data_IF_251960173372
#
_entry.id   IF_251960173372
#
_cell.length_a   1.000
_cell.length_b   1.000
_cell.length_c   1.000
_cell.angle_alpha   90.00
_cell.angle_beta   90.00
_cell.angle_gamma   90.00
#
_symmetry.space_group_name_H-M   'P 1'
#
loop_
_entity.id
_entity.type
_entity.pdbx_description
1 polymer ?
#
# COMPACT_ATOMS: atom_id res chain seq x y z
N UNK A 1 5.99 -13.10 2.02
CA UNK A 1 4.16 -12.53 2.14
C UNK A 1 3.29 -13.21 1.21
N UNK A 2 2.33 -14.16 1.00
CA UNK A 2 1.29 -14.85 0.06
C UNK A 2 0.70 -13.23 -0.86
N UNK A 3 0.69 -13.01 -1.77
CA UNK A 3 0.50 -12.31 -2.49
C UNK A 3 -1.02 -12.04 -2.52
N UNK A 4 -1.65 -12.82 -2.25
CA UNK A 4 -3.36 -12.79 -1.74
C UNK A 4 -3.22 -11.63 -0.26
N UNK A 5 -2.41 -12.13 0.28
CA UNK A 5 -2.70 -10.93 1.82
C UNK A 5 -1.86 -9.80 1.32
N UNK A 6 -1.32 -8.99 0.28
CA UNK A 6 -0.99 -8.08 -0.07
C UNK A 6 -1.92 -7.04 -0.87
N UNK A 7 -3.05 -6.53 -0.08
CA UNK A 7 -4.14 -5.89 -0.05
C UNK A 7 -4.51 -5.16 1.29
N UNK A 8 -4.71 -4.12 1.17
CA UNK A 8 -5.64 -3.10 2.26
C UNK A 8 -7.16 -2.81 1.61
N UNK A 9 -7.91 -2.85 2.75
CA UNK A 9 -9.50 -2.38 2.10
C UNK A 9 -10.02 -2.96 1.37
N UNK A 10 -9.21 -4.40 0.48
CA UNK A 10 -9.66 -5.59 -0.40
C UNK A 10 -8.88 -4.77 -1.88
N UNK A 11 -8.40 -3.53 -1.72
CA UNK A 11 -7.40 -2.94 -3.26
C UNK A 11 -6.13 -3.22 -2.93
N UNK A 12 -5.35 -4.34 -4.22
CA UNK A 12 -4.17 -5.05 -4.81
C UNK A 12 -3.70 -4.28 -5.75
N UNK A 13 -2.48 -4.42 -6.11
CA UNK A 13 -1.95 -3.48 -7.04
C UNK A 13 -2.40 -4.69 -8.23
N UNK A 14 -2.78 -3.46 -9.54
CA UNK A 14 -3.47 -3.78 -10.38
C UNK A 14 -4.93 -4.11 -10.68
N UNK A 15 -5.09 -3.68 -9.41
CA UNK A 15 -6.33 -3.62 -9.47
C UNK A 15 -6.68 -2.02 -10.10
N UNK A 16 -8.40 -1.92 -10.82
CA UNK A 16 -8.58 -1.34 -11.58
C UNK A 16 -9.04 -0.06 -11.09
N UNK A 17 -9.24 1.56 -11.70
CA UNK A 17 -10.00 2.16 -10.83
C UNK A 17 -11.20 2.32 -10.97
N UNK A 18 -12.03 1.88 -11.81
CA UNK A 18 -13.36 1.27 -11.63
C UNK A 18 -13.62 0.25 -10.79
N UNK A 19 -13.02 -0.95 -10.39
CA UNK A 19 -12.93 -1.79 -9.30
C UNK A 19 -12.70 -0.88 -8.01
N UNK A 20 -11.69 -0.31 -7.61
CA UNK A 20 -11.83 1.32 -6.46
C UNK A 20 -12.87 1.76 -6.27
N UNK A 21 -13.38 2.44 -7.42
CA UNK A 21 -14.90 3.25 -7.33
C UNK A 21 -15.74 2.20 -7.08
N UNK A 22 -15.97 0.99 -7.21
CA UNK A 22 -17.11 0.18 -6.73
C UNK A 22 -17.46 0.15 -5.16
N UNK A 23 -16.11 -0.26 -4.91
CA UNK A 23 -15.82 -0.31 -3.56
C UNK A 23 -16.26 1.22 -2.36
N UNK A 24 -15.16 2.29 -2.95
CA UNK A 24 -14.90 3.28 -2.20
C UNK A 24 -15.95 4.80 -2.78
N UNK A 25 -16.42 4.61 -4.06
CA UNK A 25 -17.28 5.72 -4.64
C UNK A 25 -15.91 6.66 -4.86
N UNK A 26 -16.42 7.65 -5.02
CA UNK A 26 -15.05 8.91 -5.75
C UNK A 26 -14.18 9.09 -4.79
N UNK A 27 -13.14 9.02 -4.93
CA UNK A 27 -11.85 9.53 -3.83
C UNK A 27 -12.09 11.10 -3.64
N UNK A 28 -11.57 11.61 -2.30
CA UNK A 28 -11.82 13.01 -1.69
C UNK A 28 -10.89 13.85 -2.55
N UNK A 29 -9.66 13.57 -2.84
CA UNK A 29 -8.88 14.55 -3.93
C UNK A 29 -7.89 13.24 -5.08
N UNK A 30 -8.25 13.97 -6.35
CA UNK A 30 -7.19 13.88 -7.02
C UNK A 30 -6.08 14.66 -7.33
N UNK A 31 -4.83 13.73 -7.70
CA UNK A 31 -3.37 14.50 -7.85
C UNK A 31 -3.36 15.31 -9.08
N UNK A 32 -2.29 15.94 -9.57
CA UNK A 32 -2.50 16.62 -10.88
C UNK A 32 -2.01 15.21 -11.57
N UNK A 33 -2.21 14.93 -13.15
CA UNK A 33 -1.62 13.76 -14.21
C UNK A 33 -0.13 14.25 -14.71
N UNK A 34 0.59 13.51 -14.52
CA UNK A 34 1.91 13.84 -14.83
C UNK A 34 2.87 12.54 -15.14
N UNK A 35 3.68 12.82 -16.78
CA UNK A 35 4.75 11.77 -16.95
C UNK A 35 5.71 11.22 -15.94
N UNK A 36 5.73 10.25 -15.51
CA UNK A 36 6.69 9.73 -14.52
C UNK A 36 7.75 8.93 -15.08
N UNK A 37 8.88 9.35 -15.13
CA UNK A 37 10.00 8.67 -15.65
C UNK A 37 10.65 7.17 -15.03
N UNK A 38 10.41 7.13 -13.97
CA UNK A 38 10.13 5.53 -12.84
C UNK A 38 8.85 4.47 -13.39
N UNK A 39 8.11 4.81 -14.28
CA UNK A 39 7.10 4.36 -14.77
C UNK A 39 6.97 4.46 -16.96
N UNK A 40 8.57 4.40 -17.08
CA UNK A 40 8.88 4.49 -18.98
C UNK A 40 8.45 5.69 -18.79
N UNK A 41 8.01 6.95 -18.35
CA UNK A 41 7.52 8.41 -18.93
C UNK A 41 5.77 8.26 -19.17
N UNK A 42 5.15 6.34 -18.56
CA UNK A 42 4.01 6.96 -18.99
C UNK A 42 2.98 7.81 -17.67
N UNK A 43 1.61 7.96 -17.89
CA UNK A 43 1.22 8.92 -16.73
C UNK A 43 1.00 8.54 -15.43
N UNK A 44 1.21 9.30 -14.63
CA UNK A 44 0.68 9.06 -13.44
C UNK A 44 -0.17 10.29 -12.29
N UNK A 45 -0.49 9.35 -11.64
CA UNK A 45 -1.47 10.90 -10.45
C UNK A 45 -1.50 9.77 -9.02
N UNK A 46 -2.00 10.83 -7.97
CA UNK A 46 -2.62 10.36 -6.49
C UNK A 46 -3.65 9.88 -6.48
N UNK A 47 -4.18 9.15 -6.11
CA UNK A 47 -5.71 9.07 -5.61
C UNK A 47 -5.74 8.73 -3.87
N UNK A 48 -6.86 9.93 -3.05
CA UNK A 48 -6.91 9.73 -2.00
C UNK A 48 -8.08 9.64 -1.50
N UNK A 49 -8.39 8.88 -0.39
CA UNK A 49 -9.88 8.95 0.31
C UNK A 49 -9.69 9.34 1.57
N UNK A 50 -10.29 10.33 1.87
CA UNK A 50 -10.69 10.65 3.36
C UNK A 50 -9.13 11.78 3.58
N UNK A 51 -8.21 11.11 4.80
CA UNK A 51 -6.81 11.75 4.91
C UNK A 51 -5.71 10.89 4.76
N UNK A 52 -6.20 9.79 4.58
CA UNK A 52 -5.21 8.70 5.11
C UNK A 52 -4.83 7.37 4.23
N UNK A 53 -5.80 6.98 3.35
CA UNK A 53 -6.02 6.13 2.60
C UNK A 53 -5.43 6.43 0.84
N UNK A 54 -4.28 5.87 0.35
CA UNK A 54 -4.18 6.98 -0.75
C UNK A 54 -3.11 5.62 -1.92
N UNK A 55 -3.62 5.90 -3.30
CA UNK A 55 -3.06 5.39 -4.34
C UNK A 55 -2.38 6.05 -4.70
N UNK A 56 -1.28 5.38 -6.01
CA UNK A 56 -0.49 5.47 -7.02
C UNK A 56 -1.00 5.19 -8.09
N UNK A 57 -1.43 5.83 -8.80
CA UNK A 57 -2.12 5.34 -9.97
C UNK A 57 -1.47 5.06 -11.17
N UNK A 58 -1.50 4.52 -12.30
CA UNK A 58 -0.80 4.46 -13.64
C UNK A 58 -1.50 4.48 -14.16
N UNK A 59 -1.07 4.95 -15.95
CA UNK A 59 -2.23 5.22 -17.38
C UNK A 59 -1.14 4.40 -18.03
N UNK A 60 -1.35 3.41 -18.52
CA UNK A 60 -1.14 2.63 -19.83
C UNK A 60 -1.21 2.87 -20.64
N UNK A 61 0.04 2.66 -22.12
CA UNK A 61 0.00 3.16 -23.19
C UNK A 61 -1.38 2.40 -23.94
N UNK A 62 -2.21 1.76 -23.69
CA UNK A 62 -3.77 1.27 -24.16
C UNK A 62 -4.87 2.67 -23.73
N UNK A 63 -4.84 2.58 -22.68
CA UNK A 63 -5.44 3.89 -21.83
C UNK A 63 -6.05 3.05 -20.19
N UNK A 64 -5.41 2.15 -20.28
CA UNK A 64 -5.97 1.42 -18.82
C UNK A 64 -5.31 1.93 -17.60
N UNK A 65 -5.97 1.99 -16.89
CA UNK A 65 -5.45 2.51 -15.48
C UNK A 65 -5.59 1.30 -14.54
N UNK A 66 -4.45 1.17 -13.65
CA UNK A 66 -4.29 0.70 -12.57
C UNK A 66 -3.88 1.00 -11.72
N UNK A 67 -3.64 0.50 -10.12
CA UNK A 67 -3.31 0.61 -9.25
C UNK A 67 -1.83 -0.02 -8.91
N UNK A 68 -0.88 0.97 -8.78
CA UNK A 68 0.97 0.48 -8.65
C UNK A 68 1.30 0.61 -7.59
N UNK A 69 0.81 1.30 -6.17
CA UNK A 69 1.13 1.91 -5.20
C UNK A 69 0.39 2.04 -3.62
N UNK A 70 -0.12 1.81 -2.79
CA UNK A 70 -1.09 1.66 -1.49
C UNK A 70 -0.65 1.98 -0.40
N UNK A 71 -1.19 3.21 0.24
CA UNK A 71 -0.69 3.52 1.63
C UNK A 71 -1.76 3.82 2.19
N UNK A 72 -1.89 3.13 3.51
CA UNK A 72 -2.77 3.41 4.69
C UNK A 72 -2.31 3.99 6.02
N UNK A 73 -2.47 4.97 6.60
CA UNK A 73 -1.49 5.56 7.81
C UNK A 73 -2.78 5.95 8.86
N UNK A 74 -4.22 5.86 8.56
CA UNK A 74 -4.85 5.21 10.19
C UNK A 74 -5.91 4.09 10.50
N UNK A 75 -5.89 4.21 11.66
CA UNK A 75 -6.63 3.04 12.79
C UNK A 75 -8.74 2.93 11.78
N UNK A 76 -8.59 3.09 10.47
CA UNK A 76 -9.97 3.42 10.50
C UNK A 76 -10.82 2.29 9.92
N UNK A 77 -10.10 0.87 10.17
CA UNK A 77 -10.75 -0.20 9.62
C UNK A 77 -10.58 -1.18 8.68
N UNK A 78 -9.59 -0.20 7.58
CA UNK A 78 -8.69 -1.17 6.83
C UNK A 78 -7.88 -1.97 6.37
N UNK A 79 -8.29 -3.14 6.67
CA UNK A 79 -7.15 -4.28 7.14
C UNK A 79 -7.04 -4.92 5.57
N UNK A 80 -5.88 -5.95 6.06
CA UNK A 80 -5.50 -6.78 4.69
C UNK A 80 -6.29 -7.66 5.09
N UNK A 81 -6.59 -8.84 4.30
CA UNK A 81 -7.07 -9.91 4.25
C UNK A 81 -6.85 -11.36 5.93
N UNK A 82 -6.02 -11.38 6.57
CA UNK A 82 -5.25 -11.46 7.54
C UNK A 82 -6.05 -10.93 8.91
N UNK A 83 -6.50 -9.62 8.39
CA UNK A 83 -6.87 -8.68 9.69
C UNK A 83 -5.86 -8.15 10.25
N UNK A 84 -4.66 -7.92 9.57
CA UNK A 84 -3.82 -6.88 10.18
C UNK A 84 -4.00 -5.64 9.99
N UNK A 85 -4.19 -4.56 10.33
CA UNK A 85 -4.64 -2.85 10.28
C UNK A 85 -3.54 -1.96 10.78
N UNK A 86 -3.68 -0.82 10.40
CA UNK A 86 -3.23 0.39 11.47
C UNK A 86 -3.21 0.18 12.67
N UNK A 87 -2.57 0.00 13.62
CA UNK A 87 -3.01 -0.17 15.14
C UNK A 87 -2.92 -1.52 15.49
N UNK A 88 -2.43 -2.11 14.25
CA UNK A 88 -2.17 -3.92 15.07
C UNK A 88 -0.35 -3.81 15.42
N UNK A 89 0.06 -4.89 16.14
CA UNK A 89 1.18 -5.59 16.65
C UNK A 89 2.07 -5.92 15.38
N UNK A 90 2.66 -5.59 15.34
CA UNK A 90 4.14 -6.27 14.55
C UNK A 90 4.48 -7.75 14.72
N UNK A 91 3.90 -7.85 16.25
CA UNK A 91 3.73 -9.74 16.80
C UNK A 91 2.66 -9.99 15.73
N UNK A 92 1.60 -9.80 15.68
CA UNK A 92 0.99 -10.76 14.86
C UNK A 92 1.22 -10.39 13.18
N UNK A 93 1.97 -9.58 12.55
CA UNK A 93 2.39 -9.75 11.33
C UNK A 93 3.60 -10.70 11.60
N UNK A 94 4.53 -11.17 12.44
CA UNK A 94 5.26 -12.34 12.77
C UNK A 94 4.69 -13.39 12.88
N UNK A 95 3.48 -13.60 13.31
CA UNK A 95 2.65 -14.72 13.77
C UNK A 95 2.20 -15.31 12.15
N UNK A 96 1.19 -14.39 10.95
CA UNK A 96 1.13 -14.50 10.05
C UNK A 96 2.17 -15.05 9.30
N UNK A 97 3.35 -14.85 8.94
CA UNK A 97 4.09 -14.37 8.24
C UNK A 97 5.53 -14.31 8.36
N UNK A 98 6.07 -14.78 9.58
CA UNK A 98 7.15 -14.91 10.11
C UNK A 98 8.17 -13.89 9.97
N UNK A 99 9.43 -13.87 10.15
CA UNK A 99 10.43 -13.16 10.13
C UNK A 99 10.24 -11.73 8.90
N UNK A 100 10.52 -10.61 8.62
CA UNK A 100 10.28 -9.86 7.33
C UNK A 100 11.80 -10.00 6.83
N UNK A 101 11.82 -9.81 5.26
CA UNK A 101 13.15 -10.02 4.59
C UNK A 101 14.24 -9.10 4.79
N UNK A 102 13.52 -7.47 5.39
CA UNK A 102 14.64 -6.76 5.87
C UNK A 102 14.04 -5.79 6.88
N UNK A 103 14.62 -5.67 8.00
CA UNK A 103 14.22 -4.31 8.95
C UNK A 103 15.48 -3.10 8.46
N UNK A 104 14.54 -2.14 8.44
CA UNK A 104 15.32 -0.20 8.24
C UNK A 104 14.81 0.29 9.34
N UNK A 105 15.83 1.51 9.85
CA UNK A 105 15.61 2.37 10.98
C UNK A 105 15.00 3.11 9.84
N UNK A 106 13.66 3.84 9.91
CA UNK A 106 13.20 4.80 8.96
C UNK A 106 14.06 6.42 9.42
N UNK A 107 13.60 6.80 10.53
CA UNK A 107 14.23 7.38 11.42
C UNK A 107 14.51 6.79 12.76
N UNK A 108 14.79 7.77 14.03
CA UNK A 108 15.27 7.45 15.31
C UNK A 108 14.16 6.65 16.31
N UNK A 109 12.72 6.91 15.72
CA UNK A 109 11.41 6.41 16.52
C UNK A 109 10.69 5.63 15.65
N UNK A 110 11.27 5.25 14.22
CA UNK A 110 10.42 4.38 13.42
C UNK A 110 11.06 3.95 13.15
N UNK A 111 10.62 2.07 13.19
CA UNK A 111 11.03 0.96 11.96
C UNK A 111 10.32 0.72 11.02
N UNK A 112 10.91 0.44 9.66
CA UNK A 112 10.35 -0.48 8.66
C UNK A 112 10.35 -1.65 8.86
N UNK A 113 9.75 -3.10 8.34
CA UNK A 113 9.46 -4.19 8.17
C UNK A 113 9.11 -4.79 6.91
N UNK A 114 9.99 -4.85 5.81
CA UNK A 114 9.76 -5.17 4.46
C UNK A 114 9.45 -6.97 4.35
N UNK A 115 8.14 -7.29 3.63
CA UNK A 115 7.94 -8.20 3.23
C UNK A 115 8.14 -8.25 1.68
N UNK A 116 8.72 -8.91 1.33
CA UNK A 116 8.23 -9.72 -0.11
C UNK A 116 7.04 -10.32 -0.43
N UNK A 117 6.40 -10.00 -1.60
CA UNK A 117 5.30 -11.02 -2.13
C UNK A 117 6.41 -11.93 -3.10
N UNK A 118 5.91 -12.76 -3.89
CA UNK A 118 6.43 -13.83 -4.58
C UNK A 118 6.57 -13.46 -6.33
N UNK A 119 6.48 -11.90 -5.89
CA UNK A 119 6.70 -11.94 -7.52
C UNK A 119 6.87 -10.49 -7.69
N UNK A 120 6.42 -9.34 -6.97
CA UNK A 120 7.32 -8.47 -7.61
C UNK A 120 6.74 -7.27 -6.24
N UNK A 121 5.61 -7.19 -5.88
CA UNK A 121 5.18 -6.42 -4.62
C UNK A 121 5.73 -6.60 -3.20
N UNK A 122 6.25 -5.13 -2.65
CA UNK A 122 6.98 -5.31 -1.08
C UNK A 122 5.73 -4.82 -0.21
N UNK A 123 4.92 -5.45 0.71
CA UNK A 123 4.85 -5.05 2.21
C UNK A 123 5.62 -4.15 2.99
N UNK A 124 5.28 -3.02 3.21
CA UNK A 124 6.32 -2.56 4.31
C UNK A 124 5.18 -1.59 5.58
N UNK A 125 5.92 -2.75 6.67
CA UNK A 125 4.87 -1.73 7.91
C UNK A 125 5.31 -1.06 8.65
N UNK A 126 5.21 0.23 9.01
CA UNK A 126 6.20 1.25 9.78
C UNK A 126 5.61 0.76 10.89
N UNK A 127 6.16 1.58 12.41
CA UNK A 127 6.01 1.31 13.67
C UNK A 127 6.14 2.22 14.00
N UNK A 128 6.11 2.89 15.53
CA UNK A 128 6.25 3.40 16.06
C UNK A 128 7.29 2.61 17.37
N UNK A 129 7.61 3.09 18.22
CA UNK A 129 8.90 2.64 19.14
C UNK A 129 8.15 1.60 20.17
N UNK A 130 6.95 1.44 20.32
CA UNK A 130 6.25 0.72 21.10
C UNK A 130 4.98 -0.71 20.12
N UNK A 131 6.57 -0.35 19.10
CA UNK A 131 5.88 -1.66 17.98
C UNK A 131 4.67 -1.51 17.15
N UNK A 132 3.08 -0.90 17.23
CA UNK A 132 2.27 -1.07 16.91
C UNK A 132 3.02 -0.58 15.67
N UNK A 133 1.58 -0.64 13.92
CA UNK A 133 1.70 -0.42 12.80
C UNK A 133 1.26 0.93 13.13
N UNK A 134 1.75 2.12 12.49
CA UNK A 134 1.33 3.20 11.86
C UNK A 134 1.11 3.56 10.60
N UNK A 135 1.36 2.59 9.64
CA UNK A 135 1.50 2.63 8.19
C UNK A 135 1.58 1.44 7.68
N UNK A 136 0.62 1.17 6.66
CA UNK A 136 0.82 -0.53 6.22
C UNK A 136 1.37 0.86 4.44
N UNK A 137 2.47 0.17 3.75
CA UNK A 137 2.25 0.00 2.63
C UNK A 137 2.64 -0.90 1.33
N UNK A 138 1.51 -0.93 0.15
CA UNK A 138 1.62 -2.14 -0.63
C UNK A 138 2.88 -1.08 -1.68
N UNK A 139 4.11 -1.52 -2.42
CA UNK A 139 4.70 -0.97 -3.26
C UNK A 139 4.92 -1.80 -4.58
N UNK A 140 4.30 -1.75 -5.46
CA UNK A 140 3.98 -2.86 -6.61
C UNK A 140 5.14 -2.12 -7.65
N UNK A 141 5.60 -1.37 -8.21
CA UNK A 141 6.63 -1.01 -8.44
C UNK A 141 8.06 -0.09 -7.95
N UNK A 142 9.31 -0.76 -8.20
CA UNK A 142 10.53 0.40 -8.30
C UNK A 142 11.43 0.00 -9.19
#
# INVERSE_FOLDING_TARGET
MPMDQARIGGIGIGDSIDYVKSIYGEPTYVGQRGKNYLYDGLYAYDMTYGDSFKLSVVENSDGTEEVIDIASTANNGLAMPCGIKVGSSIGEVYKNFGMPWRINSAKSIERNYVYRTQYSPKVVFTTNQQHTITRITIIGME
#
